data_IF_052283146441
#
_entry.id   IF_052283146441
#
_cell.length_a   1.000
_cell.length_b   1.000
_cell.length_c   1.000
_cell.angle_alpha   90.00
_cell.angle_beta   90.00
_cell.angle_gamma   90.00
#
_symmetry.space_group_name_H-M   'P 1'
#
loop_
_entity.id
_entity.type
_entity.pdbx_description
1 polymer ?
#
# COMPACT_ATOMS: atom_id res chain seq x y z
N UNK A 1 -57.12 -36.99 -30.83
CA UNK A 1 -56.19 -37.64 -30.46
C UNK A 1 -54.99 -36.65 -30.38
N UNK A 2 -54.47 -36.60 -31.30
CA UNK A 2 -53.29 -35.67 -31.93
C UNK A 2 -53.42 -34.64 -31.54
N UNK A 3 -54.41 -33.65 -31.13
CA UNK A 3 -54.28 -32.02 -30.83
C UNK A 3 -53.48 -31.77 -29.46
N UNK A 4 -53.47 -32.67 -28.66
CA UNK A 4 -53.38 -33.16 -27.15
C UNK A 4 -51.85 -33.41 -26.61
N UNK A 5 -51.35 -34.29 -27.79
CA UNK A 5 -50.24 -34.37 -27.69
C UNK A 5 -49.40 -33.57 -28.21
N UNK A 6 -49.50 -32.69 -29.28
CA UNK A 6 -48.81 -31.27 -29.52
C UNK A 6 -48.62 -30.44 -28.65
N UNK A 7 -49.87 -30.05 -27.91
CA UNK A 7 -49.37 -29.01 -26.70
C UNK A 7 -48.72 -29.72 -25.43
N UNK A 8 -48.74 -30.89 -25.08
CA UNK A 8 -47.93 -31.33 -24.17
C UNK A 8 -46.47 -31.88 -24.59
N UNK A 9 -46.07 -31.82 -25.79
CA UNK A 9 -44.70 -31.74 -26.02
C UNK A 9 -43.89 -30.59 -26.49
N UNK A 10 -44.89 -29.63 -26.29
CA UNK A 10 -44.94 -28.15 -26.14
C UNK A 10 -44.42 -27.49 -24.88
N UNK A 11 -45.31 -27.66 -23.85
CA UNK A 11 -45.05 -27.80 -22.78
C UNK A 11 -43.77 -28.16 -22.29
N UNK A 12 -43.83 -29.44 -22.59
CA UNK A 12 -42.65 -30.08 -22.06
C UNK A 12 -41.19 -29.86 -22.32
N UNK A 13 -41.16 -29.36 -23.71
CA UNK A 13 -39.99 -28.33 -24.41
C UNK A 13 -39.38 -27.21 -23.75
N UNK A 14 -40.67 -26.53 -23.25
CA UNK A 14 -40.27 -24.86 -22.69
C UNK A 14 -39.88 -25.39 -21.24
N UNK A 15 -40.65 -26.58 -20.52
CA UNK A 15 -39.86 -26.42 -19.31
C UNK A 15 -38.64 -27.40 -18.87
N UNK A 16 -38.60 -28.07 -20.37
CA UNK A 16 -36.73 -28.42 -20.66
C UNK A 16 -35.96 -27.26 -20.81
N UNK A 17 -36.41 -26.19 -21.49
CA UNK A 17 -35.39 -24.85 -21.81
C UNK A 17 -35.39 -24.06 -20.70
N UNK A 18 -36.52 -24.03 -19.97
CA UNK A 18 -36.56 -23.58 -18.59
C UNK A 18 -35.91 -24.13 -17.52
N UNK A 19 -35.54 -25.18 -17.51
CA UNK A 19 -34.92 -25.89 -16.58
C UNK A 19 -33.09 -25.70 -17.25
N UNK A 20 -32.81 -25.99 -18.24
CA UNK A 20 -31.29 -25.63 -18.72
C UNK A 20 -30.77 -24.31 -18.59
N UNK A 21 -31.80 -23.18 -18.54
CA UNK A 21 -31.40 -21.90 -18.07
C UNK A 21 -31.13 -21.51 -16.55
N UNK A 22 -31.21 -22.30 -15.79
CA UNK A 22 -31.41 -22.51 -14.30
C UNK A 22 -30.25 -23.69 -13.94
N UNK A 23 -28.99 -23.36 -14.69
CA UNK A 23 -28.00 -24.03 -14.22
C UNK A 23 -27.71 -22.57 -13.19
N UNK A 24 -27.91 -22.59 -12.33
CA UNK A 24 -27.11 -21.56 -11.17
C UNK A 24 -25.34 -21.65 -11.75
N UNK A 25 -25.39 -20.89 -12.44
CA UNK A 25 -23.81 -20.34 -12.77
C UNK A 25 -23.00 -21.06 -11.30
N UNK A 26 -22.68 -21.94 -10.58
CA UNK A 26 -21.92 -22.55 -9.11
C UNK A 26 -20.92 -21.44 -9.18
N UNK A 27 -20.89 -20.09 -8.31
CA UNK A 27 -20.50 -19.49 -8.21
C UNK A 27 -19.16 -20.10 -8.06
N UNK A 28 -17.90 -19.45 -8.92
CA UNK A 28 -16.69 -20.40 -8.77
C UNK A 28 -16.02 -20.25 -7.32
N UNK A 29 -15.59 -21.05 -6.70
CA UNK A 29 -14.59 -21.17 -5.74
C UNK A 29 -13.97 -20.18 -5.27
N UNK A 30 -13.40 -19.09 -4.48
CA UNK A 30 -12.22 -18.37 -4.70
C UNK A 30 -10.82 -19.59 -3.87
N UNK A 31 -10.55 -19.77 -5.05
CA UNK A 31 -9.14 -19.80 -4.90
C UNK A 31 -7.94 -19.54 -4.68
N UNK A 32 -7.75 -17.79 -4.88
CA UNK A 32 -7.01 -17.01 -4.64
C UNK A 32 -7.27 -15.69 -3.71
N UNK A 33 -6.74 -15.54 -3.01
CA UNK A 33 -7.13 -13.65 -2.71
C UNK A 33 -5.96 -12.70 -3.03
N UNK A 34 -5.97 -11.89 -3.57
CA UNK A 34 -5.29 -10.63 -3.87
C UNK A 34 -5.51 -9.55 -3.76
N UNK A 35 -5.30 -9.09 -2.01
CA UNK A 35 -5.65 -7.68 -1.69
C UNK A 35 -4.17 -6.83 -1.92
N UNK A 36 -4.81 -5.63 -2.61
CA UNK A 36 -4.23 -4.62 -2.58
C UNK A 36 -4.60 -3.36 -1.98
N UNK A 37 -3.52 -3.09 -1.40
CA UNK A 37 -3.51 -1.83 -0.07
C UNK A 37 -2.91 -0.28 -0.81
N UNK A 38 -3.40 0.68 -1.26
CA UNK A 38 -2.30 2.02 -1.29
C UNK A 38 -2.56 2.46 0.15
N UNK A 39 -1.99 2.64 0.91
CA UNK A 39 -1.88 3.66 2.26
C UNK A 39 -2.12 4.84 1.97
N UNK A 40 -2.29 4.98 2.90
CA UNK A 40 -2.92 6.72 2.82
C UNK A 40 -3.38 6.86 1.30
N UNK A 41 -3.93 6.24 0.81
CA UNK A 41 -4.47 6.11 -0.54
C UNK A 41 -6.28 6.51 -0.67
N UNK A 42 -6.96 7.83 0.04
CA UNK A 42 -8.21 8.31 -0.18
C UNK A 42 -8.89 8.46 -1.75
N UNK A 43 -10.01 9.06 -1.65
CA UNK A 43 -10.33 9.66 -2.80
C UNK A 43 -9.79 10.90 -3.56
N UNK A 44 -8.88 11.32 -2.32
CA UNK A 44 -8.45 12.44 -3.16
C UNK A 44 -7.02 12.40 -3.62
N UNK A 45 -5.91 11.44 -3.10
CA UNK A 45 -4.75 11.08 -3.45
C UNK A 45 -5.68 9.90 -5.29
N UNK A 46 -6.36 9.26 -5.26
CA UNK A 46 -6.74 8.51 -6.46
C UNK A 46 -7.58 10.14 -8.12
N UNK A 47 -8.13 11.06 -7.06
CA UNK A 47 -8.86 12.02 -8.17
C UNK A 47 -7.49 12.75 -8.45
N UNK A 48 -6.55 13.24 -7.64
CA UNK A 48 -5.42 14.30 -7.99
C UNK A 48 -4.72 13.47 -8.70
N UNK A 49 -4.11 11.71 -8.93
CA UNK A 49 -3.66 11.43 -10.07
C UNK A 49 -4.54 10.91 -11.28
N UNK A 50 -5.80 10.64 -11.33
CA UNK A 50 -6.20 10.90 -12.80
C UNK A 50 -6.57 12.57 -13.06
N UNK A 51 -6.55 13.30 -12.67
CA UNK A 51 -6.59 14.54 -12.92
C UNK A 51 -4.85 15.42 -13.30
N UNK A 52 -3.82 14.63 -12.69
CA UNK A 52 -2.52 14.81 -13.09
C UNK A 52 -2.19 13.73 -14.78
N UNK A 53 -2.81 12.88 -14.32
CA UNK A 53 -2.02 11.57 -15.30
C UNK A 53 -2.61 12.13 -16.83
N UNK A 54 -3.89 12.05 -16.42
CA UNK A 54 -4.74 12.24 -18.04
C UNK A 54 -5.70 13.42 -18.25
N UNK A 55 -6.63 13.43 -19.01
CA UNK A 55 -7.65 13.91 -19.95
C UNK A 55 -8.76 13.85 -18.21
N UNK A 56 -9.38 14.75 -18.64
CA UNK A 56 -11.25 14.55 -17.43
C UNK A 56 -12.00 13.39 -17.37
N UNK A 57 -11.58 12.34 -18.34
CA UNK A 57 -12.33 11.33 -18.79
C UNK A 57 -11.21 10.08 -18.27
N UNK A 58 -9.97 9.88 -17.92
CA UNK A 58 -8.99 9.26 -17.42
C UNK A 58 -9.59 8.32 -16.12
N UNK A 59 -9.65 7.24 -16.07
CA UNK A 59 -9.90 6.45 -15.22
C UNK A 59 -9.02 5.44 -14.80
N UNK A 60 -8.50 5.35 -13.69
CA UNK A 60 -7.44 4.49 -12.90
C UNK A 60 -8.04 2.72 -13.32
N UNK A 61 -7.51 1.62 -13.28
CA UNK A 61 -7.62 0.71 -13.82
C UNK A 61 -8.82 -0.05 -12.48
N UNK A 62 -7.83 0.76 -11.19
CA UNK A 62 -8.99 -0.02 -10.27
C UNK A 62 -10.43 0.41 -9.94
N UNK A 63 -10.45 1.57 -10.69
CA UNK A 63 -12.08 2.34 -11.05
C UNK A 63 -12.87 1.84 -12.16
N UNK A 64 -12.62 0.71 -12.94
CA UNK A 64 -12.92 -0.27 -13.23
C UNK A 64 -13.44 -1.36 -12.91
N UNK A 65 -13.56 -1.48 -12.31
CA UNK A 65 -14.06 -2.87 -11.10
C UNK A 65 -14.99 -2.82 -11.00
N UNK A 66 -15.93 -3.99 -10.50
CA UNK A 66 -17.17 -3.88 -10.66
C UNK A 66 -17.89 -3.52 -9.48
N UNK A 67 -16.97 -4.06 -8.20
CA UNK A 67 -18.02 -3.97 -6.93
C UNK A 67 -17.07 -2.80 -6.27
N UNK A 68 -18.04 -1.62 -6.06
CA UNK A 68 -17.50 -0.49 -5.61
C UNK A 68 -18.18 -0.14 -4.01
N UNK A 69 -17.73 -0.01 -3.02
CA UNK A 69 -17.23 0.39 -1.52
C UNK A 69 -16.48 1.24 -1.01
N UNK A 70 -17.11 1.16 0.34
CA UNK A 70 -16.33 2.67 0.95
C UNK A 70 -16.39 1.87 2.44
N UNK A 71 -14.82 2.24 2.83
CA UNK A 71 -14.30 1.75 4.29
C UNK A 71 -14.47 2.93 5.34
N UNK A 72 -15.16 2.85 6.75
CA UNK A 72 -14.48 3.19 7.60
C UNK A 72 -13.10 3.08 8.64
N UNK A 73 -12.33 3.92 8.54
CA UNK A 73 -11.07 3.60 8.77
C UNK A 73 -11.16 3.95 10.27
N UNK A 74 -11.44 3.96 11.49
CA UNK A 74 -11.25 4.81 12.90
C UNK A 74 -10.78 3.48 13.57
N UNK A 75 -9.50 3.53 14.04
CA UNK A 75 -8.84 2.68 15.35
C UNK A 75 -10.02 2.95 16.73
N UNK A 76 -9.29 2.62 18.01
CA UNK A 76 -10.06 2.58 19.26
C UNK A 76 -9.89 4.19 19.87
N UNK A 77 -9.17 5.27 19.11
CA UNK A 77 -8.33 6.24 19.27
C UNK A 77 -9.29 7.36 18.70
N UNK A 78 -9.62 6.94 17.35
CA UNK A 78 -10.57 7.85 16.46
C UNK A 78 -9.57 7.85 15.33
N UNK A 79 -8.74 8.80 15.19
CA UNK A 79 -7.71 9.16 13.41
C UNK A 79 -6.90 7.66 13.65
N UNK A 80 -6.89 6.37 12.53
CA UNK A 80 -6.44 5.72 12.80
C UNK A 80 -4.65 5.52 12.14
N UNK A 81 -3.58 5.37 12.97
CA UNK A 81 -2.08 4.49 12.13
C UNK A 81 -2.54 3.63 11.13
N UNK A 82 -1.57 3.19 10.50
CA UNK A 82 -1.38 2.14 9.96
C UNK A 82 -1.85 0.82 10.90
N UNK A 83 -0.65 1.18 11.39
CA UNK A 83 -0.72 -0.75 12.58
C UNK A 83 -2.38 -0.60 13.14
N UNK A 84 -3.13 0.19 13.65
CA UNK A 84 -3.97 0.06 13.46
C UNK A 84 -5.74 -0.12 13.07
N UNK A 85 -4.90 0.53 11.46
CA UNK A 85 -5.80 0.18 10.27
C UNK A 85 -5.85 -1.22 9.88
N UNK A 86 -4.48 -1.81 9.55
CA UNK A 86 -3.78 -3.10 9.07
C UNK A 86 -4.29 -4.15 9.90
N UNK A 87 -4.48 -4.28 11.28
CA UNK A 87 -4.55 -4.73 12.19
C UNK A 87 -6.38 -4.72 12.07
N UNK A 88 -7.22 -3.98 11.87
CA UNK A 88 -8.66 -4.20 11.95
C UNK A 88 -8.66 -5.08 10.53
N UNK A 89 -8.13 -4.62 9.31
CA UNK A 89 -8.15 -5.21 7.96
C UNK A 89 -7.67 -6.73 8.12
N UNK A 90 -6.66 -6.88 8.65
CA UNK A 90 -6.34 -8.33 8.95
C UNK A 90 -6.70 -9.12 9.61
N UNK A 91 -7.39 -8.50 11.08
CA UNK A 91 -8.11 -9.58 12.28
C UNK A 91 -9.14 -9.20 12.36
N UNK A 92 -9.65 -8.59 11.85
CA UNK A 92 -11.20 -7.87 12.44
C UNK A 92 -11.32 -7.65 13.82
N UNK A 93 -10.44 -7.19 14.25
CA UNK A 93 -10.33 -6.03 15.66
C UNK A 93 -9.80 -4.80 15.58
N UNK A 94 -10.94 -4.01 16.36
CA UNK A 94 -9.94 -2.84 16.50
C UNK A 94 -8.94 -2.53 17.21
N UNK A 95 -7.95 -1.87 17.35
CA UNK A 95 -6.94 -1.73 18.34
C UNK A 95 -6.64 -0.10 18.58
N UNK A 96 -5.58 0.07 19.70
CA UNK A 96 -4.60 1.11 19.80
C UNK A 96 -3.92 1.58 18.39
N UNK A 97 -3.63 2.70 18.22
CA UNK A 97 -2.31 3.17 17.18
C UNK A 97 -0.93 3.06 17.99
N UNK A 98 -0.17 2.26 16.82
CA UNK A 98 0.60 1.64 17.04
C UNK A 98 0.75 -0.02 17.17
N UNK A 99 -0.23 -0.60 17.18
CA UNK A 99 -0.40 -1.94 17.92
C UNK A 99 -0.92 -2.70 16.48
N UNK A 100 0.23 -3.38 16.72
CA UNK A 100 0.50 -4.82 15.28
C UNK A 100 -0.46 -5.89 15.57
N UNK A 101 -1.66 -6.06 15.54
CA UNK A 101 -2.33 -7.71 15.62
C UNK A 101 -2.50 -7.98 16.72
N UNK A 102 -2.03 -7.23 17.82
CA UNK A 102 -2.38 -7.39 19.19
C UNK A 102 -3.21 -6.33 20.12
N UNK A 103 -4.08 -7.06 20.96
CA UNK A 103 -4.82 -6.12 21.50
C UNK A 103 -4.54 -5.79 22.85
N UNK A 104 -5.33 -4.85 23.70
CA UNK A 104 -4.41 -3.86 24.36
C UNK A 104 -4.29 -4.60 25.59
N UNK A 105 -4.56 -6.28 25.98
CA UNK A 105 -4.17 -7.40 26.70
C UNK A 105 -2.78 -7.95 26.99
N UNK A 106 -2.47 -7.79 25.51
CA UNK A 106 -1.07 -8.22 25.44
C UNK A 106 -1.57 -9.69 24.44
N UNK A 107 -2.94 -10.01 24.01
CA UNK A 107 -2.74 -11.13 23.26
C UNK A 107 -3.39 -10.58 21.93
N UNK A 108 -2.89 -12.08 21.16
CA UNK A 108 -2.09 -11.63 19.67
C UNK A 108 -4.05 -12.05 18.90
N UNK A 109 -3.92 -11.43 17.63
CA UNK A 109 -4.95 -11.76 16.79
C UNK A 109 -4.84 -12.49 15.61
N UNK A 110 -5.16 -13.36 15.82
CA UNK A 110 -4.87 -14.50 14.70
C UNK A 110 -5.70 -13.14 13.24
N UNK A 111 -4.81 -13.24 12.16
CA UNK A 111 -4.78 -12.66 10.50
C UNK A 111 -5.90 -13.37 9.63
N UNK A 112 -5.96 -12.96 8.52
CA UNK A 112 -6.64 -13.91 7.32
C UNK A 112 -5.50 -14.15 6.47
N UNK A 113 -3.96 -14.06 6.82
CA UNK A 113 -3.09 -14.49 6.39
C UNK A 113 -2.83 -15.74 7.06
N UNK A 114 -2.96 -15.51 8.58
CA UNK A 114 -2.71 -17.10 8.89
C UNK A 114 -3.95 -18.40 8.61
N UNK A 115 -5.37 -17.52 8.53
CA UNK A 115 -6.34 -18.43 7.80
C UNK A 115 -5.59 -19.02 6.78
N UNK A 116 -5.13 -18.56 6.55
CA UNK A 116 -4.73 -19.15 4.74
C UNK A 116 -3.99 -20.32 4.66
N UNK A 117 -2.76 -20.07 5.62
CA UNK A 117 -1.98 -20.58 5.99
C UNK A 117 -2.69 -22.23 6.73
N UNK A 118 -3.56 -22.01 7.40
CA UNK A 118 -4.52 -23.63 7.98
C UNK A 118 -5.17 -24.11 6.87
N UNK A 119 -5.80 -23.37 5.87
CA UNK A 119 -5.85 -23.87 4.75
C UNK A 119 -4.79 -24.50 3.80
N UNK A 120 -3.64 -24.31 4.21
CA UNK A 120 -2.65 -25.10 3.37
C UNK A 120 -2.77 -24.31 1.74
N UNK A 121 -2.89 -22.71 1.93
CA UNK A 121 -3.11 -21.89 0.62
C UNK A 121 -0.97 -21.19 0.92
N UNK A 122 -0.25 -21.40 -0.23
CA UNK A 122 0.78 -20.45 -0.08
C UNK A 122 0.70 -19.17 0.28
N UNK A 123 1.36 -18.43 0.82
CA UNK A 123 1.02 -16.96 1.67
C UNK A 123 2.14 -15.88 1.04
N UNK A 124 1.78 -14.66 0.78
CA UNK A 124 2.71 -13.47 0.37
C UNK A 124 2.40 -12.25 1.19
N UNK A 125 3.50 -11.27 1.58
CA UNK A 125 3.71 -10.09 1.36
C UNK A 125 4.29 -9.25 1.00
N UNK A 126 3.81 -8.16 -0.02
CA UNK A 126 5.29 -7.54 -0.59
C UNK A 126 4.82 -6.02 -0.02
N UNK A 127 4.97 -5.08 -0.48
CA UNK A 127 5.11 -3.66 0.08
C UNK A 127 6.17 -3.48 -0.78
N UNK A 128 6.40 -1.57 -0.95
CA UNK A 128 7.39 -0.21 -1.47
C UNK A 128 7.74 0.26 -0.03
N UNK A 129 7.55 -0.14 1.19
CA UNK A 129 8.17 -0.16 2.34
C UNK A 129 8.60 -1.33 2.76
N UNK A 130 9.61 -0.41 4.21
CA UNK A 130 9.76 -2.34 4.58
C UNK A 130 8.97 -3.14 4.94
N UNK A 131 9.36 -4.26 4.49
CA UNK A 131 8.35 -5.52 4.84
C UNK A 131 7.60 -5.44 6.50
N UNK A 132 8.72 -5.14 7.33
CA UNK A 132 8.43 -4.93 8.42
C UNK A 132 7.62 -3.69 9.11
N UNK A 133 7.22 -3.16 8.41
CA UNK A 133 5.88 -1.80 8.75
C UNK A 133 5.12 -2.23 8.82
N UNK A 134 4.34 -1.41 9.56
CA UNK A 134 2.83 -1.73 10.10
C UNK A 134 2.09 -2.64 9.36
N UNK A 135 1.80 -1.95 7.97
CA UNK A 135 0.46 -2.85 7.47
C UNK A 135 0.75 -4.24 6.76
N UNK A 136 2.05 -4.45 6.25
CA UNK A 136 2.55 -5.89 6.42
C UNK A 136 3.01 -6.67 6.99
N UNK A 137 3.24 -6.13 8.36
CA UNK A 137 3.21 -6.87 9.94
C UNK A 137 2.27 -7.31 10.53
N UNK A 138 0.84 -6.34 10.07
CA UNK A 138 -0.43 -7.25 11.15
C UNK A 138 -1.09 -8.43 10.25
N UNK A 139 -0.53 -8.64 8.80
CA UNK A 139 -0.97 -9.74 8.28
C UNK A 139 -0.01 -11.03 8.79
N UNK A 140 1.04 -10.99 8.84
CA UNK A 140 2.07 -11.52 9.40
C UNK A 140 3.02 -12.06 10.60
N UNK A 141 2.68 -10.78 11.68
CA UNK A 141 3.13 -10.80 13.08
C UNK A 141 2.43 -10.11 13.84
N UNK A 142 2.76 -10.43 15.06
CA UNK A 142 2.07 -9.65 16.36
C UNK A 142 2.66 -8.96 17.78
N UNK A 143 2.74 -8.11 17.24
CA UNK A 143 4.00 -6.91 18.38
C UNK A 143 2.73 -5.85 18.90
N UNK A 144 3.10 -5.79 20.50
CA UNK A 144 2.75 -4.54 21.11
C UNK A 144 2.98 -2.93 20.13
N UNK A 145 3.60 -3.01 19.83
CA UNK A 145 4.40 -1.69 18.74
C UNK A 145 5.48 -1.70 17.63
N UNK A 146 4.80 -0.99 16.62
CA UNK A 146 5.10 -1.29 15.00
C UNK A 146 6.46 -0.83 15.04
N UNK A 147 7.09 -0.06 16.20
CA UNK A 147 9.04 0.06 15.98
C UNK A 147 9.50 -1.56 16.49
N UNK A 148 8.94 -2.57 16.11
CA UNK A 148 9.85 -3.70 16.73
C UNK A 148 10.33 -4.50 15.76
N UNK A 149 10.68 -3.95 14.86
CA UNK A 149 11.37 -4.43 13.24
C UNK A 149 11.98 -5.55 13.88
N UNK A 150 12.89 -5.94 14.19
CA UNK A 150 13.57 -7.08 14.14
C UNK A 150 12.76 -8.27 14.02
N UNK A 151 11.75 -7.86 15.45
CA UNK A 151 10.70 -9.18 16.24
C UNK A 151 9.79 -9.34 15.19
N UNK A 152 9.17 -8.21 14.48
CA UNK A 152 8.96 -8.42 13.20
C UNK A 152 9.22 -9.28 12.55
N UNK A 153 10.40 -9.38 11.94
CA UNK A 153 11.27 -10.08 10.84
C UNK A 153 11.02 -11.49 11.19
N UNK A 154 11.17 -11.81 12.83
CA UNK A 154 11.45 -13.13 12.95
C UNK A 154 9.99 -13.78 13.18
N UNK A 155 9.20 -13.15 13.28
CA UNK A 155 7.55 -13.68 13.01
C UNK A 155 7.59 -13.95 11.99
N UNK A 156 7.52 -12.98 10.93
CA UNK A 156 7.42 -13.41 9.55
C UNK A 156 7.96 -14.25 8.99
N UNK A 157 9.39 -15.10 9.50
CA UNK A 157 10.22 -16.07 9.30
C UNK A 157 9.31 -17.33 9.97
N UNK A 158 8.76 -17.27 11.06
CA UNK A 158 8.38 -18.21 12.07
C UNK A 158 7.12 -18.45 11.63
N UNK A 159 6.45 -17.78 11.10
CA UNK A 159 5.16 -18.00 10.34
C UNK A 159 5.01 -18.66 8.90
N UNK A 160 6.33 -18.92 8.87
CA UNK A 160 7.32 -19.33 7.58
C UNK A 160 6.43 -18.67 6.05
N UNK A 161 5.76 -17.31 5.80
CA UNK A 161 5.38 -16.67 4.64
C UNK A 161 6.36 -17.14 3.35
N UNK A 162 5.45 -17.82 2.78
CA UNK A 162 6.56 -18.34 1.39
C UNK A 162 7.35 -16.80 0.69
N UNK A 163 6.62 -15.74 0.47
CA UNK A 163 6.87 -14.68 -0.84
C UNK A 163 7.02 -13.51 0.37
N UNK A 164 8.10 -12.73 0.45
CA UNK A 164 8.49 -11.41 1.30
C UNK A 164 9.20 -10.44 0.74
N UNK A 165 8.66 -9.56 -0.13
CA UNK A 165 9.35 -8.76 -0.84
C UNK A 165 9.42 -7.35 -0.61
N UNK A 166 10.59 -6.68 -0.45
CA UNK A 166 10.07 -5.24 0.23
C UNK A 166 11.38 -4.20 0.63
N UNK A 167 11.42 -3.32 0.73
CA UNK A 167 12.46 -2.79 2.27
C UNK A 167 12.53 -3.95 3.42
N UNK A 168 13.31 -2.76 4.43
CA UNK A 168 13.75 -2.87 5.51
C UNK A 168 14.48 -4.35 5.51
N UNK A 169 15.92 -4.65 5.32
CA UNK A 169 16.91 -5.62 5.32
C UNK A 169 17.42 -5.35 6.64
N UNK A 170 17.64 -3.93 7.26
CA UNK A 170 18.30 -4.04 8.90
C UNK A 170 17.57 -4.70 9.39
N UNK A 171 16.53 -4.68 9.74
CA UNK A 171 15.28 -5.34 10.63
C UNK A 171 15.82 -7.27 10.52
N UNK A 172 15.96 -7.65 9.78
CA UNK A 172 16.84 -8.88 9.47
C UNK A 172 17.96 -9.17 9.53
N UNK A 173 18.78 -7.92 9.84
CA UNK A 173 20.15 -8.05 10.53
C UNK A 173 20.36 -8.04 12.06
N UNK A 174 21.27 -9.23 12.58
CA UNK A 174 21.57 -9.40 13.60
C UNK A 174 21.93 -8.32 14.96
N UNK A 175 21.95 -7.35 13.72
CA UNK A 175 21.99 -5.84 15.31
C UNK A 175 20.71 -5.50 15.78
N UNK A 176 19.93 -5.99 14.91
CA UNK A 176 18.23 -5.56 15.38
C UNK A 176 17.31 -6.61 15.65
N UNK A 177 17.38 -8.07 15.03
CA UNK A 177 17.03 -9.25 14.99
C UNK A 177 17.60 -10.19 16.22
N UNK A 178 18.96 -9.73 16.56
CA UNK A 178 20.02 -10.18 17.79
C UNK A 178 20.40 -11.62 17.03
N UNK A 179 19.96 -12.43 15.46
CA UNK A 179 20.35 -12.97 15.12
C UNK A 179 20.58 -12.74 13.55
N UNK A 180 21.23 -13.28 12.71
CA UNK A 180 21.39 -13.24 11.05
C UNK A 180 19.76 -14.34 10.42
N UNK A 181 18.35 -13.46 10.35
CA UNK A 181 17.17 -13.66 10.04
C UNK A 181 17.65 -14.13 7.99
N UNK A 182 18.77 -13.44 7.64
CA UNK A 182 18.78 -13.72 6.30
C UNK A 182 19.53 -15.02 6.01
N UNK A 183 20.70 -15.16 7.02
CA UNK A 183 21.09 -16.68 7.02
C UNK A 183 20.22 -18.11 7.50
N UNK A 184 19.00 -17.46 8.50
CA UNK A 184 18.21 -18.19 8.79
C UNK A 184 17.29 -19.21 7.45
N UNK A 185 16.81 -18.06 7.15
CA UNK A 185 15.90 -17.67 5.57
C UNK A 185 16.65 -18.35 4.46
N UNK A 186 17.74 -18.41 4.14
CA UNK A 186 18.44 -19.38 3.48
C UNK A 186 18.84 -20.83 3.66
N UNK A 187 18.75 -21.11 4.92
CA UNK A 187 18.33 -22.29 5.63
C UNK A 187 16.98 -23.11 5.69
N UNK A 188 16.23 -22.29 5.42
CA UNK A 188 14.64 -22.19 5.62
C UNK A 188 14.52 -22.89 3.64
N UNK A 189 15.32 -22.70 3.42
CA UNK A 189 15.09 -22.50 1.72
C UNK A 189 14.82 -21.33 0.91
N UNK A 190 14.51 -19.94 1.47
CA UNK A 190 14.20 -19.42 0.86
C UNK A 190 15.03 -18.54 -0.17
N UNK A 191 14.80 -18.34 -2.12
CA UNK A 191 15.61 -17.50 -2.41
C UNK A 191 16.39 -16.02 -2.20
N UNK A 192 16.93 -15.67 -1.84
CA UNK A 192 17.37 -14.32 -1.29
C UNK A 192 17.92 -13.45 -2.39
N UNK A 193 17.18 -12.28 -2.37
CA UNK A 193 17.10 -11.84 -3.60
C UNK A 193 17.53 -10.19 -3.30
N UNK A 194 18.54 -8.81 -3.69
CA UNK A 194 18.16 -7.74 -3.22
C UNK A 194 18.97 -6.73 -4.28
N UNK A 195 18.34 -7.16 -5.70
CA UNK A 195 17.69 -6.06 -7.13
C UNK A 195 16.79 -6.84 -7.86
N UNK A 196 16.33 -6.04 -8.50
CA UNK A 196 15.18 -6.51 -9.49
C UNK A 196 15.22 -7.38 -10.79
N UNK A 197 16.67 -7.68 -11.01
CA UNK A 197 17.57 -8.41 -11.91
C UNK A 197 17.88 -10.15 -11.39
N UNK A 198 18.26 -9.81 -9.85
CA UNK A 198 18.18 -10.77 -9.01
C UNK A 198 16.77 -11.79 -9.39
N UNK A 199 15.69 -10.85 -8.78
CA UNK A 199 13.95 -11.14 -8.58
C UNK A 199 13.58 -11.45 -9.88
N UNK A 200 13.43 -10.89 -11.07
CA UNK A 200 13.83 -11.84 -12.19
C UNK A 200 14.12 -13.23 -12.32
N UNK A 201 14.96 -13.85 -11.53
CA UNK A 201 16.02 -14.78 -12.10
C UNK A 201 15.05 -16.07 -10.97
N UNK A 202 14.69 -15.47 -9.86
CA UNK A 202 13.46 -16.21 -9.34
C UNK A 202 13.03 -17.79 -9.49
N UNK A 203 13.15 -18.74 -9.28
CA UNK A 203 12.23 -19.63 -9.73
C UNK A 203 11.05 -20.04 -9.21
N UNK A 204 9.56 -20.10 -10.35
CA UNK A 204 8.92 -19.78 -8.72
C UNK A 204 8.45 -21.71 -8.34
N UNK A 205 8.80 -22.52 -8.85
CA UNK A 205 8.66 -23.78 -8.50
C UNK A 205 9.26 -24.20 -7.19
N UNK A 206 10.35 -23.26 -6.87
CA UNK A 206 11.19 -23.20 -5.36
C UNK A 206 10.40 -23.24 -4.14
N UNK A 207 9.14 -22.32 -4.08
CA UNK A 207 8.11 -21.65 -3.34
C UNK A 207 8.60 -20.87 -2.60
N UNK A 208 9.69 -20.19 -2.31
CA UNK A 208 10.01 -19.60 -0.85
C UNK A 208 11.12 -18.10 -1.46
N UNK A 209 10.47 -17.24 -1.25
CA UNK A 209 11.37 -15.92 -1.78
C UNK A 209 11.24 -15.04 -0.49
N UNK A 210 12.67 -14.47 -0.21
CA UNK A 210 12.90 -13.44 0.73
C UNK A 210 13.34 -12.27 -0.37
N UNK A 211 13.12 -11.25 -0.87
CA UNK A 211 13.70 -10.07 -1.47
C UNK A 211 13.58 -8.57 -0.66
N UNK A 212 14.99 -8.36 -0.01
CA UNK A 212 15.03 -6.97 0.71
C UNK A 212 16.09 -6.40 -0.29
N UNK A 213 15.23 -4.87 -0.81
CA UNK A 213 15.66 -4.65 -1.98
C UNK A 213 16.45 -3.45 -1.41
N UNK A 214 16.46 -2.99 -0.10
CA UNK A 214 16.40 -1.58 0.51
C UNK A 214 16.66 -2.02 1.94
N UNK A 215 17.58 -1.24 2.86
CA UNK A 215 18.06 -1.34 3.98
C UNK A 215 17.05 -0.40 4.67
N UNK A 216 16.35 0.22 4.40
CA UNK A 216 14.89 1.01 5.02
C UNK A 216 13.82 0.63 4.01
N UNK A 217 13.09 1.66 4.01
CA UNK A 217 11.88 1.84 2.92
C UNK A 217 12.66 1.95 1.47
N UNK A 218 11.83 1.59 0.80
CA UNK A 218 11.95 1.33 -0.94
C UNK A 218 12.00 2.87 -1.43
N UNK A 219 13.19 3.29 -2.02
CA UNK A 219 12.93 4.50 -2.69
C UNK A 219 11.83 5.20 -3.92
N UNK A 220 11.57 6.23 -3.25
CA UNK A 220 10.86 6.78 -4.67
C UNK A 220 10.48 6.16 -5.41
N UNK A 221 9.48 5.68 -6.69
CA UNK A 221 9.92 5.12 -7.81
C UNK A 221 10.11 6.52 -9.00
N UNK A 222 10.17 7.56 -8.44
CA UNK A 222 10.59 9.06 -9.45
C UNK A 222 11.69 9.22 -9.31
N UNK A 223 12.48 8.64 -7.91
CA UNK A 223 13.99 9.40 -7.77
C UNK A 223 14.92 7.96 -7.83
N UNK A 224 14.36 6.69 -8.68
CA UNK A 224 15.45 5.83 -8.81
C UNK A 224 16.37 5.99 -10.01
N UNK A 225 15.97 6.54 -10.79
CA UNK A 225 16.90 6.88 -11.58
C UNK A 225 18.09 7.81 -11.34
N UNK A 226 17.66 8.77 -10.62
CA UNK A 226 18.55 9.77 -10.09
C UNK A 226 19.38 9.22 -8.76
N UNK A 227 19.28 8.28 -8.35
CA UNK A 227 19.70 7.49 -7.57
C UNK A 227 20.40 6.13 -8.13
N UNK A 228 20.30 6.00 -9.47
CA UNK A 228 20.96 4.61 -9.85
C UNK A 228 20.62 3.65 -9.20
N UNK A 229 18.83 3.24 -8.64
CA UNK A 229 18.73 2.08 -7.85
C UNK A 229 18.28 1.35 -8.48
N UNK A 230 18.24 0.13 -7.81
CA UNK A 230 18.19 -1.83 -8.63
C UNK A 230 16.77 -2.07 -8.07
N UNK A 231 16.75 -1.45 -7.40
CA UNK A 231 14.73 -1.55 -6.34
C UNK A 231 13.83 -2.16 -8.13
N UNK A 232 12.93 -3.21 -7.97
CA UNK A 232 11.92 -3.77 -8.29
C UNK A 232 11.06 -2.91 -8.43
N UNK A 233 10.15 -2.50 -9.22
CA UNK A 233 8.61 -1.33 -9.21
C UNK A 233 8.10 -2.56 -8.50
N UNK A 234 6.45 -2.12 -7.71
CA UNK A 234 5.51 -2.72 -7.22
C UNK A 234 4.74 -3.86 -8.18
N UNK A 235 4.66 -3.55 -10.13
CA UNK A 235 4.35 -4.12 -10.69
C UNK A 235 5.29 -5.68 -10.75
N UNK A 236 6.74 -5.04 -10.71
CA UNK A 236 7.53 -6.00 -10.98
C UNK A 236 7.90 -7.34 -9.61
N UNK A 237 7.57 -6.48 -8.62
CA UNK A 237 7.08 -7.33 -6.85
C UNK A 237 5.50 -8.22 -7.27
N UNK A 238 4.88 -7.26 -7.74
CA UNK A 238 3.53 -8.31 -7.83
C UNK A 238 3.01 -9.56 -8.69
N UNK A 239 4.60 -9.08 -9.94
CA UNK A 239 4.46 -9.91 -10.77
C UNK A 239 4.89 -11.44 -10.56
N UNK A 240 5.85 -11.00 -9.90
CA UNK A 240 6.76 -12.26 -9.07
C UNK A 240 5.93 -13.04 -8.50
N UNK A 241 5.15 -12.50 -7.69
CA UNK A 241 4.85 -12.86 -6.45
C UNK A 241 3.51 -13.79 -6.70
N UNK A 242 2.85 -13.36 -7.89
CA UNK A 242 1.60 -14.34 -8.29
C UNK A 242 2.04 -15.62 -8.95
N UNK A 243 3.07 -15.10 -9.47
CA UNK A 243 4.34 -16.24 -10.50
C UNK A 243 4.74 -17.56 -9.67
N UNK A 244 5.13 -17.32 -8.09
CA UNK A 244 5.80 -18.18 -6.94
C UNK A 244 4.39 -18.91 -6.84
N UNK A 245 3.59 -18.27 -6.31
CA UNK A 245 2.37 -18.24 -5.43
C UNK A 245 1.65 -19.13 -6.25
N UNK A 246 1.06 -18.87 -7.09
CA UNK A 246 0.54 -19.72 -7.77
C UNK A 246 0.65 -21.18 -9.02
N UNK A 247 1.65 -21.65 -7.91
CA UNK A 247 1.97 -23.04 -8.11
C UNK A 247 1.47 -23.90 -6.95
N UNK A 248 1.50 -23.12 -5.77
CA UNK A 248 0.40 -24.22 -4.93
C UNK A 248 -0.76 -24.60 -5.30
N UNK A 249 -1.12 -26.09 -5.33
CA UNK A 249 -2.90 -26.53 -5.84
C UNK A 249 -3.95 -26.14 -5.05
N UNK A 250 -3.42 -25.40 -3.44
CA UNK A 250 -4.45 -24.92 -2.51
C UNK A 250 -5.00 -23.63 -3.13
N UNK A 251 -3.74 -22.82 -3.40
CA UNK A 251 -4.13 -21.54 -3.88
C UNK A 251 -3.33 -21.05 -3.04
N UNK A 252 -3.72 -19.62 -3.26
CA UNK A 252 -2.86 -18.44 -2.55
C UNK A 252 -3.45 -17.15 -1.53
N UNK A 253 -2.80 -16.59 -0.54
CA UNK A 253 -3.43 -15.11 -0.45
C UNK A 253 -2.14 -14.34 -0.38
N UNK A 254 -2.02 -13.15 -1.05
CA UNK A 254 -1.17 -12.50 -1.51
C UNK A 254 -1.50 -10.74 -0.25
N UNK A 255 -0.81 -10.62 -0.21
CA UNK A 255 -1.15 -8.58 0.31
C UNK A 255 0.27 -8.38 -0.38
N UNK A 256 -0.49 -7.27 -1.09
CA UNK A 256 0.61 -6.22 -1.97
C UNK A 256 0.27 -4.43 -1.60
N UNK A 257 0.98 -3.96 -1.00
CA UNK A 257 1.19 -2.68 -0.72
C UNK A 257 1.91 -1.38 -1.58
N UNK A 258 1.35 -0.76 -1.94
CA UNK A 258 1.82 0.97 -2.76
C UNK A 258 1.94 1.62 -1.53
N UNK A 259 2.90 1.47 -0.29
CA UNK A 259 2.90 1.82 1.05
C UNK A 259 3.81 3.76 0.42
N UNK A 260 4.36 3.91 -0.44
CA UNK A 260 4.83 4.86 -0.70
C UNK A 260 3.93 5.95 -1.25
N UNK A 261 3.04 6.05 -1.23
CA UNK A 261 1.78 6.77 -1.69
C UNK A 261 1.75 7.72 -0.29
N UNK A 262 1.32 6.96 0.80
CA UNK A 262 1.26 7.41 1.80
C UNK A 262 2.40 8.87 2.22
N UNK A 263 3.75 8.11 2.04
CA UNK A 263 4.69 9.04 2.53
C UNK A 263 4.85 10.32 1.43
N UNK A 264 4.72 9.84 0.19
CA UNK A 264 4.53 11.09 -0.63
C UNK A 264 3.30 12.19 -0.36
N UNK A 265 2.30 11.52 -0.02
CA UNK A 265 0.96 12.13 0.43
C UNK A 265 1.47 13.34 2.11
N UNK A 266 2.07 12.48 3.15
CA UNK A 266 2.88 13.20 4.02
C UNK A 266 3.72 14.14 3.74
N UNK A 267 4.36 13.70 3.06
CA UNK A 267 4.70 15.40 2.20
C UNK A 267 4.05 16.21 1.36
N UNK A 268 3.03 16.47 1.25
CA UNK A 268 2.19 16.96 0.15
C UNK A 268 2.76 16.71 -1.09
N UNK A 269 3.78 15.54 -1.80
CA UNK A 269 4.40 15.72 -2.83
C UNK A 269 2.85 15.14 -3.64
N UNK A 270 2.53 15.98 -4.70
CA UNK A 270 1.36 15.28 -5.44
C UNK A 270 2.46 14.94 -6.50
N UNK A 271 3.32 15.29 -6.95
CA UNK A 271 4.33 14.38 -8.21
C UNK A 271 4.86 12.77 -7.81
N UNK A 272 5.02 12.54 -6.39
CA UNK A 272 5.18 11.48 -6.22
C UNK A 272 4.01 10.51 -5.49
N UNK A 273 2.91 11.15 -4.73
CA UNK A 273 1.10 10.39 -4.85
C UNK A 273 0.92 10.14 -6.04
N UNK A 274 1.03 10.45 -7.78
CA UNK A 274 0.66 10.35 -8.64
C UNK A 274 1.66 8.95 -8.92
N UNK A 275 3.02 9.46 -9.14
CA UNK A 275 4.08 8.21 -9.25
C UNK A 275 4.07 6.85 -8.98
N UNK A 276 3.85 6.58 -7.57
CA UNK A 276 3.46 5.45 -7.11
C UNK A 276 2.02 5.19 -7.08
N UNK A 277 1.17 5.85 -7.41
CA UNK A 277 -0.52 5.78 -7.57
C UNK A 277 -0.52 5.07 -8.70
N UNK A 278 0.45 5.22 -9.87
CA UNK A 278 0.00 4.67 -11.26
C UNK A 278 1.19 3.54 -10.98
N UNK A 279 2.08 3.46 -10.51
CA UNK A 279 2.82 2.00 -10.37
C UNK A 279 2.05 0.95 -9.44
N UNK A 280 1.14 1.28 -8.55
CA UNK A 280 0.22 0.47 -7.97
C UNK A 280 -0.64 0.44 -9.00
N UNK A 281 -1.80 0.89 -9.71
CA UNK A 281 -2.67 1.14 -10.35
C UNK A 281 -1.84 0.20 -11.60
N UNK A 282 -1.09 -0.15 -12.07
CA UNK A 282 -0.18 -0.78 -13.20
C UNK A 282 -0.27 -2.56 -12.32
N UNK A 283 -0.01 -2.53 -10.96
CA UNK A 283 0.60 -3.43 -10.52
C UNK A 283 -1.54 -4.44 -9.84
N UNK A 284 -1.85 -3.61 -10.17
CA UNK A 284 -3.72 -3.95 -10.01
C UNK A 284 -4.45 -4.39 -11.42
N UNK A 285 -4.13 -3.86 -12.82
CA UNK A 285 -4.05 -4.22 -13.54
C UNK A 285 -3.72 -5.33 -13.68
N UNK A 286 -2.53 -5.96 -13.48
CA UNK A 286 -1.76 -7.36 -13.83
C UNK A 286 -2.52 -8.38 -12.91
N UNK A 287 -2.69 -7.98 -12.15
CA UNK A 287 -3.46 -8.79 -10.61
C UNK A 287 -5.07 -9.18 -11.12
N UNK A 288 -5.61 -7.98 -11.87
CA UNK A 288 -7.13 -8.04 -12.77
C UNK A 288 -6.95 -9.01 -13.59
N UNK A 289 -6.27 -8.27 -14.71
CA UNK A 289 -6.18 -9.55 -16.03
C UNK A 289 -5.54 -10.63 -15.69
N UNK A 290 -5.01 -11.02 -14.40
CA UNK A 290 -4.53 -12.62 -14.26
C UNK A 290 -5.44 -13.42 -13.65
N UNK A 291 -6.58 -12.59 -12.72
CA UNK A 291 -7.77 -12.87 -11.83
C UNK A 291 -8.73 -13.37 -13.24
N UNK A 292 -9.18 -12.62 -14.30
CA UNK A 292 -9.61 -12.51 -15.05
C UNK A 292 -9.72 -14.33 -16.30
N UNK A 293 -8.17 -14.72 -16.27
CA UNK A 293 -7.97 -15.55 -16.94
C UNK A 293 -7.75 -16.64 -16.32
N UNK A 294 -7.88 -16.57 -15.01
CA UNK A 294 -8.36 -18.10 -13.82
C UNK A 294 -9.15 -18.15 -13.09
N UNK A 295 -10.22 -17.36 -13.05
CA UNK A 295 -11.50 -17.74 -12.57
C UNK A 295 -12.44 -17.70 -11.73
N UNK A 296 -11.57 -17.68 -10.59
CA UNK A 296 -11.22 -18.18 -9.37
C UNK A 296 -10.66 -17.65 -8.49
N UNK A 297 -10.60 -16.51 -8.89
CA UNK A 297 -9.74 -15.29 -7.80
C UNK A 297 -10.39 -13.55 -7.50
N UNK A 298 -10.18 -13.82 -6.46
CA UNK A 298 -10.67 -12.36 -5.59
C UNK A 298 -9.59 -11.20 -5.67
N UNK A 299 -10.03 -10.05 -6.53
CA UNK A 299 -8.93 -9.46 -6.31
C UNK A 299 -9.45 -8.03 -5.49
N UNK A 300 -8.97 -7.52 -4.54
CA UNK A 300 -9.93 -6.15 -3.48
C UNK A 300 -8.32 -5.00 -3.79
N UNK A 301 -9.08 -3.99 -4.09
CA UNK A 301 -8.20 -3.00 -3.84
C UNK A 301 -8.70 -2.10 -2.68
N UNK A 302 -7.69 -1.56 -1.80
CA UNK A 302 -8.69 -0.52 -0.78
C UNK A 302 -7.42 0.15 -0.03
N UNK A 303 -7.34 1.51 0.62
CA UNK A 303 -6.48 1.76 1.37
C UNK A 303 -6.71 1.50 3.17
N UNK A 304 -5.88 1.61 3.86
CA UNK A 304 -6.28 1.47 5.40
C UNK A 304 -6.04 2.69 6.20
N UNK A 305 -5.95 3.88 5.63
CA UNK A 305 -6.88 5.45 5.66
C UNK A 305 -6.21 6.55 4.79
N UNK A 306 -6.53 7.30 4.70
CA UNK A 306 -6.24 8.53 4.27
C UNK A 306 -5.42 9.83 4.74
N UNK A 307 -4.22 10.25 3.96
CA UNK A 307 -3.24 11.32 4.54
C UNK A 307 -3.51 12.17 3.41
N UNK A 308 -3.61 13.27 4.73
CA UNK A 308 -3.45 15.00 4.46
C UNK A 308 -4.69 15.63 3.40
N UNK A 309 -5.54 14.77 3.28
CA UNK A 309 -6.95 15.45 2.47
C UNK A 309 -6.76 15.86 1.92
N UNK A 310 -6.41 14.96 0.13
CA UNK A 310 -6.21 15.88 -0.87
C UNK A 310 -7.43 16.45 -1.27
N UNK A 311 -7.04 17.43 -2.00
CA UNK A 311 -8.31 17.85 -3.17
C UNK A 311 -7.59 18.18 -4.39
N UNK A 312 -8.03 18.30 -5.61
CA UNK A 312 -8.06 18.76 -6.66
C UNK A 312 -9.27 20.19 -6.41
N UNK A 313 -7.78 21.15 -6.70
CA UNK A 313 -8.96 22.58 -6.77
C UNK A 313 -8.38 23.66 -7.60
N UNK A 314 -9.21 24.66 -7.99
CA UNK A 314 -8.81 25.65 -8.86
C UNK A 314 -8.31 26.96 -7.81
N UNK A 315 -7.26 27.41 -8.31
CA UNK A 315 -6.31 27.36 -9.13
C UNK A 315 -5.00 26.61 -9.35
N UNK A 316 -5.26 25.08 -9.10
CA UNK A 316 -4.31 23.90 -8.91
C UNK A 316 -3.28 24.35 -10.54
N UNK A 317 -2.03 23.91 -9.98
CA UNK A 317 -0.59 24.35 -10.96
C UNK A 317 0.02 23.37 -11.58
N UNK A 318 -0.94 22.25 -12.35
CA UNK A 318 -1.03 20.94 -12.86
C UNK A 318 0.88 20.93 -13.79
N UNK A 319 0.77 22.28 -14.78
CA UNK A 319 1.86 22.20 -15.24
C UNK A 319 3.17 22.37 -14.31
N UNK A 320 3.22 22.98 -13.51
CA UNK A 320 4.77 23.14 -12.73
C UNK A 320 4.66 22.29 -12.04
N UNK A 321 3.47 21.80 -11.12
CA UNK A 321 3.93 20.30 -10.29
C UNK A 321 4.64 18.88 -11.02
N UNK A 322 3.62 18.73 -12.24
CA UNK A 322 4.36 17.45 -13.10
C UNK A 322 5.56 17.64 -14.04
N UNK A 323 6.35 18.81 -13.90
CA UNK A 323 7.89 19.12 -14.20
C UNK A 323 9.02 19.30 -12.83
N UNK A 324 8.23 18.16 -11.69
CA UNK A 324 9.02 18.00 -10.81
C UNK A 324 9.22 16.80 -10.78
N UNK A 325 10.89 16.40 -11.21
CA UNK A 325 10.96 15.06 -11.73
C UNK A 325 11.44 13.85 -10.52
N UNK A 326 11.99 15.07 -8.86
CA UNK A 326 12.50 14.04 -7.81
C UNK A 326 11.41 14.34 -6.67
N UNK A 327 11.01 13.76 -5.66
CA UNK A 327 10.70 13.99 -4.14
C UNK A 327 11.35 14.78 -3.47
N UNK A 328 10.56 15.49 -2.91
CA UNK A 328 10.95 16.59 -1.30
C UNK A 328 11.98 15.83 -0.26
N UNK A 329 12.15 14.52 -0.10
CA UNK A 329 13.11 13.61 0.43
C UNK A 329 14.26 13.55 -0.28
N UNK A 330 14.32 13.46 -1.57
CA UNK A 330 15.69 13.59 -2.57
C UNK A 330 16.08 15.31 -2.39
N UNK A 331 15.07 16.10 -2.77
CA UNK A 331 15.09 17.63 -2.65
C UNK A 331 16.38 18.36 -1.18
N UNK A 332 15.63 17.50 0.12
CA UNK A 332 16.07 17.45 1.38
C UNK A 332 17.73 16.60 1.57
N UNK A 333 17.56 16.05 1.00
CA UNK A 333 19.45 15.65 0.96
C UNK A 333 20.36 16.26 0.01
N UNK A 334 19.57 17.26 -0.77
CA UNK A 334 20.67 18.34 -1.20
C UNK A 334 20.98 19.96 -0.68
N UNK A 335 20.18 20.02 0.36
CA UNK A 335 20.87 20.93 1.26
C UNK A 335 22.15 20.52 1.95
N UNK A 336 22.42 22.04 2.54
CA UNK A 336 23.47 22.03 2.98
C UNK A 336 23.71 22.62 4.25
N UNK A 337 24.39 21.79 5.50
CA UNK A 337 24.17 22.02 6.54
C UNK A 337 25.12 24.28 6.51
N UNK A 338 24.27 24.41 7.95
CA UNK A 338 25.59 25.33 8.35
C UNK A 338 26.49 24.61 9.08
N UNK A 339 27.93 25.70 9.95
CA UNK A 339 28.59 24.96 10.51
C UNK A 339 28.27 24.51 11.89
N UNK A 340 27.15 25.03 12.05
CA UNK A 340 26.93 24.86 13.57
C UNK A 340 25.79 23.65 13.21
N UNK A 341 25.40 22.96 12.11
CA UNK A 341 24.65 21.93 12.22
C UNK A 341 23.41 21.58 12.35
N UNK A 342 22.58 22.72 12.86
CA UNK A 342 21.49 23.49 13.02
C UNK A 342 20.68 23.89 12.30
N UNK A 343 21.23 23.95 10.69
CA UNK A 343 20.48 24.96 10.29
C UNK A 343 21.07 24.21 8.59
N UNK A 344 19.62 24.86 6.95
CA UNK A 344 20.95 24.44 6.14
C UNK A 344 21.01 26.17 5.84
N UNK A 345 22.27 26.69 4.57
CA UNK A 345 22.49 27.69 4.38
C UNK A 345 21.18 28.24 3.26
N UNK A 346 21.30 29.43 3.55
CA UNK A 346 20.08 30.34 2.60
C UNK A 346 20.07 30.12 1.09
N UNK A 347 21.50 30.12 0.60
CA UNK A 347 21.55 29.85 -0.62
C UNK A 347 21.56 28.59 -0.96
N UNK A 348 21.55 27.40 -0.24
CA UNK A 348 21.43 26.04 -0.66
C UNK A 348 19.73 25.90 -0.57
N UNK A 349 19.32 26.58 0.38
CA UNK A 349 17.75 26.45 0.43
C UNK A 349 17.37 26.85 -1.38
N UNK A 350 17.29 28.11 -0.74
CA UNK A 350 17.01 29.13 -2.44
C UNK A 350 17.44 27.97 -4.08
N UNK A 351 18.78 27.45 -3.78
CA UNK A 351 19.44 27.25 -5.19
C UNK A 351 18.29 25.54 -5.45
N UNK A 352 18.06 24.92 -4.15
CA UNK A 352 17.48 23.79 -4.24
C UNK A 352 16.05 23.76 -4.64
N UNK A 353 15.12 24.57 -4.18
CA UNK A 353 13.72 24.89 -4.92
C UNK A 353 13.62 25.67 -6.01
N UNK A 354 15.18 26.41 -6.62
CA UNK A 354 15.17 26.55 -7.98
C UNK A 354 15.16 25.76 -8.58
N UNK A 355 16.00 24.87 -8.76
CA UNK A 355 16.38 23.77 -9.33
C UNK A 355 15.88 22.80 -9.60
N UNK A 356 15.17 21.92 -8.46
CA UNK A 356 14.31 20.78 -8.83
C UNK A 356 12.95 21.19 -8.67
N UNK A 357 12.36 22.63 -8.10
CA UNK A 357 10.62 23.12 -8.28
C UNK A 357 10.62 24.25 -8.62
N UNK A 358 11.55 24.71 -9.40
CA UNK A 358 11.76 25.92 -9.94
C UNK A 358 10.82 27.16 -9.34
N UNK A 359 11.04 27.37 -8.28
CA UNK A 359 10.46 28.53 -7.18
C UNK A 359 11.55 29.09 -6.45
N UNK A 360 10.85 30.32 -6.77
CA UNK A 360 11.91 31.27 -6.27
C UNK A 360 11.93 31.77 -4.76
N UNK A 361 12.39 31.22 -3.95
CA UNK A 361 12.08 31.54 -2.31
C UNK A 361 13.22 33.00 -2.13
N UNK A 362 12.21 34.01 -1.39
CA UNK A 362 13.11 35.18 -0.68
C UNK A 362 14.06 34.50 0.68
N UNK A 363 15.01 35.36 0.76
CA UNK A 363 15.83 35.39 1.75
C UNK A 363 14.67 35.27 3.49
N UNK A 364 13.99 35.67 3.52
CA UNK A 364 12.89 35.82 4.20
C UNK A 364 12.14 33.94 4.80
N UNK A 365 11.75 33.77 3.31
CA UNK A 365 11.10 31.92 3.52
C UNK A 365 12.00 31.57 3.52
N UNK A 366 13.14 31.61 3.19
CA UNK A 366 14.29 30.53 3.33
C UNK A 366 14.97 30.53 4.89
N UNK A 367 14.26 31.41 5.70
CA UNK A 367 14.49 31.60 7.12
C UNK A 367 13.43 31.19 7.87
N UNK A 368 12.06 31.18 7.36
CA UNK A 368 11.29 30.82 7.70
C UNK A 368 10.90 28.81 7.54
N UNK A 369 11.29 28.49 6.14
CA UNK A 369 12.05 27.20 6.63
C UNK A 369 13.00 26.92 7.52
N UNK A 370 13.97 27.13 7.82
CA UNK A 370 15.11 26.82 8.78
C UNK A 370 14.28 26.77 9.94
N UNK A 371 13.19 27.38 10.54
CA UNK A 371 12.70 27.35 11.79
C UNK A 371 11.40 26.44 11.99
N UNK A 372 11.40 26.28 10.75
CA UNK A 372 9.84 25.05 10.86
C UNK A 372 10.79 23.64 10.63
N UNK A 373 11.88 23.25 10.76
CA UNK A 373 12.70 22.17 10.52
C UNK A 373 13.22 21.37 11.40
N UNK A 374 13.59 21.90 12.52
CA UNK A 374 14.06 22.05 13.68
C UNK A 374 13.10 21.37 14.79
N UNK A 375 13.88 20.50 15.58
CA UNK A 375 12.80 20.33 16.51
C UNK A 375 12.91 20.86 17.87
N UNK A 376 11.92 21.10 18.36
CA UNK A 376 11.83 22.34 19.84
C UNK A 376 12.21 21.78 20.53
N UNK A 377 12.34 20.20 21.37
CA UNK A 377 12.91 19.63 22.56
C UNK A 377 14.65 20.03 22.64
N UNK A 378 15.13 19.70 21.09
CA UNK A 378 16.87 19.36 21.41
C UNK A 378 17.83 20.39 20.96
N UNK A 379 16.64 21.09 19.46
CA UNK A 379 17.31 21.78 18.75
C UNK A 379 18.15 21.71 17.48
N UNK A 380 18.06 19.82 17.38
CA UNK A 380 18.65 19.12 16.22
C UNK A 380 17.22 19.29 14.86
N UNK A 381 17.74 19.38 13.67
CA UNK A 381 17.55 19.20 12.44
C UNK A 381 16.56 18.06 12.71
N UNK A 382 15.51 18.17 12.04
CA UNK A 382 14.49 16.93 11.60
C UNK A 382 15.19 15.55 10.91
N UNK A 383 14.59 14.38 10.40
CA UNK A 383 15.54 13.56 9.99
C UNK A 383 14.85 14.03 8.51
N UNK A 384 15.33 13.80 7.60
CA UNK A 384 15.44 13.87 6.24
C UNK A 384 14.01 13.95 5.36
N UNK A 385 12.99 12.94 6.04
CA UNK A 385 12.32 12.53 5.45
C UNK A 385 11.02 13.91 5.93
N UNK A 386 11.13 14.41 7.24
CA UNK A 386 10.28 15.59 7.76
C UNK A 386 10.74 16.89 7.01
N UNK A 387 11.84 16.86 6.70
CA UNK A 387 12.52 18.13 5.90
C UNK A 387 11.88 18.27 4.59
N UNK A 388 11.91 16.73 3.81
CA UNK A 388 10.87 16.64 2.49
C UNK A 388 9.63 16.95 3.12
N UNK A 389 8.96 16.99 4.11
CA UNK A 389 7.75 17.10 4.41
C UNK A 389 7.31 18.93 4.27
N UNK A 390 8.69 19.39 5.02
CA UNK A 390 8.17 21.17 4.85
C UNK A 390 8.78 21.66 3.41
N UNK A 391 9.86 20.65 2.68
CA UNK A 391 9.55 21.19 1.10
C UNK A 391 8.59 21.05 0.07
N UNK A 392 8.25 20.16 0.75
CA UNK A 392 6.56 19.87 0.24
C UNK A 392 5.65 20.30 0.47
N UNK A 393 5.43 21.31 1.45
CA UNK A 393 3.93 21.90 2.14
C UNK A 393 4.47 22.99 1.36
N UNK A 394 5.93 23.72 1.08
CA UNK A 394 6.12 25.30 0.48
C UNK A 394 5.67 24.54 -1.41
N UNK A 395 5.93 23.74 -1.81
CA UNK A 395 5.80 23.55 -3.33
C UNK A 395 4.44 23.47 -3.36
N UNK A 396 3.59 22.60 -2.41
CA UNK A 396 2.01 22.46 -2.59
C UNK A 396 1.32 24.27 -2.35
N UNK A 397 1.51 25.22 -1.17
CA UNK A 397 0.57 26.10 -1.23
C UNK A 397 1.33 27.07 -2.42
N UNK A 398 2.78 26.97 -2.71
CA UNK A 398 2.70 27.56 -3.96
C UNK A 398 2.42 27.36 -4.92
N UNK A 399 1.61 26.33 -5.29
CA UNK A 399 1.45 25.42 -6.85
C UNK A 399 -0.59 25.36 -6.39
N UNK A 400 -1.21 26.14 -5.29
CA UNK A 400 -2.58 26.11 -5.08
C UNK A 400 -2.88 24.62 -4.87
N UNK A 401 -2.28 23.36 -4.29
CA UNK A 401 -2.97 22.51 -3.64
C UNK A 401 -3.07 22.28 -2.86
N UNK A 402 -5.10 21.79 -2.96
CA UNK A 402 -5.83 21.63 -1.44
C UNK A 402 -5.42 20.73 -0.82
N UNK A 403 -4.34 20.81 0.58
CA UNK A 403 -4.21 19.75 1.85
C UNK A 403 -4.63 20.13 2.75
N UNK A 404 -4.26 19.04 3.77
CA UNK A 404 -4.17 19.95 5.26
C UNK A 404 -2.50 20.78 5.69
N UNK A 405 -3.14 21.95 6.39
CA UNK A 405 -2.25 23.00 6.12
C UNK A 405 -1.02 22.04 7.22
N UNK A 406 0.19 22.55 6.64
CA UNK A 406 1.13 22.40 7.59
C UNK A 406 1.17 22.37 9.02
N UNK A 407 0.77 22.97 9.36
CA UNK A 407 0.36 23.49 11.24
C UNK A 407 -0.58 23.11 11.53
N UNK A 408 -1.79 22.33 11.09
CA UNK A 408 -2.32 21.21 11.73
C UNK A 408 -1.93 19.92 11.21
N UNK A 409 -0.96 19.71 10.56
CA UNK A 409 -0.57 18.48 10.27
C UNK A 409 0.86 17.94 11.51
N UNK A 410 1.43 19.21 11.80
CA UNK A 410 2.14 19.32 13.19
C UNK A 410 1.88 19.08 14.48
N UNK A 411 0.25 19.11 14.70
CA UNK A 411 -0.58 18.93 15.60
C UNK A 411 -1.24 17.18 15.94
N UNK A 412 -0.72 17.05 14.57
CA UNK A 412 -1.72 15.33 14.73
C UNK A 412 -0.56 14.37 14.82
N UNK A 413 -0.52 13.31 16.02
CA UNK A 413 -0.28 12.42 16.44
C UNK A 413 0.01 11.17 15.31
N UNK A 414 -0.64 11.51 13.81
CA UNK A 414 -0.41 10.08 13.07
C UNK A 414 -0.04 11.21 12.18
N UNK A 415 0.79 12.27 11.90
CA UNK A 415 1.56 12.98 10.74
C UNK A 415 0.56 13.58 9.60
N UNK A 416 -1.14 13.66 10.23
CA UNK A 416 -2.13 14.48 9.09
C UNK A 416 -3.01 13.69 8.67
N UNK A 417 -2.93 12.51 9.36
CA UNK A 417 -3.82 11.21 8.20
C UNK A 417 -5.62 11.71 8.63
N UNK A 418 -6.58 11.46 8.03
CA UNK A 418 -8.08 11.62 8.03
C UNK A 418 -8.79 10.71 8.67
N UNK A 419 -9.98 10.97 9.44
CA UNK A 419 -11.04 9.99 9.66
C UNK A 419 -11.64 9.92 8.19
N UNK A 420 -11.63 9.91 6.96
CA UNK A 420 -11.99 9.51 5.73
C UNK A 420 -12.58 8.39 5.36
N UNK A 421 -13.22 8.60 4.94
CA UNK A 421 -13.74 6.65 4.87
C UNK A 421 -13.04 6.46 2.86
N UNK A 422 -12.44 5.37 2.57
CA UNK A 422 -11.84 5.28 2.01
C UNK A 422 -12.52 4.34 0.75
N UNK A 423 -11.89 4.48 -0.54
CA UNK A 423 -12.61 3.61 -1.48
C UNK A 423 -12.49 2.39 -1.43
N UNK A 424 -13.46 0.72 -1.94
CA UNK A 424 -13.10 -0.61 -2.11
C UNK A 424 -13.30 -0.66 -3.78
N UNK A 425 -12.68 -1.09 -3.85
CA UNK A 425 -12.50 -2.13 -5.51
C UNK A 425 -12.58 -3.60 -5.63
N UNK A 426 -13.49 -4.03 -6.19
CA UNK A 426 -13.54 -5.59 -5.62
C UNK A 426 -13.60 -5.99 -7.37
N UNK A 427 -13.36 -7.27 -7.75
CA UNK A 427 -13.20 -7.98 -9.11
C UNK A 427 -12.88 -9.70 -8.44
N UNK A 428 -14.08 -10.57 -9.33
CA UNK A 428 -14.17 -11.75 -8.93
C UNK A 428 -15.38 -12.28 -7.83
N UNK A 429 -15.13 -13.60 -8.15
CA UNK A 429 -16.24 -14.49 -7.26
C UNK A 429 -16.03 -13.80 -5.66
N UNK A 430 -17.31 -13.86 -5.22
CA UNK A 430 -17.47 -13.36 -3.58
C UNK A 430 -17.32 -11.49 -3.16
N UNK A 431 -17.24 -10.74 -4.41
CA UNK A 431 -16.79 -9.60 -3.88
C UNK A 431 -18.36 -8.87 -3.69
N UNK A 432 -19.46 -9.14 -4.31
CA UNK A 432 -20.51 -8.03 -3.68
C UNK A 432 -20.30 -7.87 -1.95
N UNK A 433 -20.44 -8.75 -1.59
CA UNK A 433 -20.28 -8.00 0.60
C UNK A 433 -19.11 -6.64 0.44
N UNK A 434 -18.50 -6.18 -0.34
CA UNK A 434 -17.48 -5.37 -0.32
C UNK A 434 -18.55 -3.82 -0.96
N UNK A 435 -19.87 -4.05 -1.50
CA UNK A 435 -20.52 -2.51 -2.04
C UNK A 435 -21.03 -2.33 -0.33
N UNK A 436 -21.53 -0.67 -0.63
CA UNK A 436 -22.04 -0.24 0.09
C UNK A 436 -20.93 0.42 1.35
N UNK A 437 -21.43 0.70 2.48
CA UNK A 437 -20.36 0.90 3.58
C UNK A 437 -20.27 0.48 4.41
N UNK A 438 -18.50 -0.40 4.97
CA UNK A 438 -18.58 -1.28 5.96
C UNK A 438 -17.70 -0.46 7.02
N UNK A 439 -17.37 -1.46 7.60
CA UNK A 439 -16.34 -0.86 8.97
C UNK A 439 -14.68 -1.71 7.74
N UNK A 440 -13.69 -1.18 8.97
CA UNK A 440 -12.63 -2.23 8.31
C UNK A 440 -12.52 -3.53 9.19
N UNK A 441 -13.12 -3.45 10.20
CA UNK A 441 -13.45 -5.06 10.72
C UNK A 441 -14.34 -5.63 9.90
N UNK A 442 -15.04 -5.29 9.23
CA UNK A 442 -16.27 -6.00 8.54
C UNK A 442 -15.61 -6.38 7.03
N UNK A 443 -14.51 -5.28 6.39
CA UNK A 443 -13.82 -5.66 5.71
C UNK A 443 -12.97 -7.12 5.76
N UNK A 444 -12.42 -7.61 7.18
CA UNK A 444 -11.41 -8.46 7.34
C UNK A 444 -12.58 -9.90 7.08
N UNK A 445 -14.03 -9.68 7.02
CA UNK A 445 -14.57 -11.01 7.69
C UNK A 445 -15.05 -11.53 6.13
N UNK A 446 -15.28 -10.59 5.20
CA UNK A 446 -15.50 -10.57 3.98
C UNK A 446 -14.71 -11.63 3.19
N UNK A 447 -13.07 -11.06 3.34
CA UNK A 447 -11.95 -11.95 3.25
C UNK A 447 -11.85 -13.41 3.77
N UNK A 448 -11.89 -13.54 5.14
CA UNK A 448 -12.25 -14.66 6.18
C UNK A 448 -13.74 -15.53 5.33
N UNK A 449 -14.39 -14.84 5.04
CA UNK A 449 -15.77 -15.84 4.63
C UNK A 449 -15.12 -16.56 3.04
N UNK A 450 -14.87 -15.56 2.50
CA UNK A 450 -14.41 -16.26 0.70
C UNK A 450 -13.64 -17.42 1.06
N UNK A 451 -12.29 -17.34 1.94
CA UNK A 451 -11.49 -18.41 2.41
C UNK A 451 -12.65 -19.67 2.86
N UNK A 452 -13.67 -19.74 3.16
CA UNK A 452 -14.68 -20.78 4.18
C UNK A 452 -14.91 -22.00 2.76
N UNK A 453 -14.75 -23.19 2.95
CA UNK A 453 -14.82 -24.07 2.27
C UNK A 453 -16.77 -23.84 1.87
#
# INVERSE_FOLDING_TARGET
>A
MLKKSKRLMVVASLFLIFSLVFTAAAQAEVKNIILMIGDGMGIGQMDMTRYMAGDKDYKLEMMKMPNVGLMMTSSTEGVTDSAAAGTAMATGNKVYNGAVAMNKNGAELDSVLDFAEVRNKATGIISTNMVTDATPATFAASVKDRGMGGEIAKQILDNDVDVVLGGGREDFMKEEAGEDLIAKAKKMGYQYVTDKEQLKRVMPMNGKVLGLFNDSYMNYIKDRDDLDSKEPSLLEMTTKAIDVLSEDEDGFFLMAEGARIDHAAHAADVPGVVAETLDFDASIKYAVDWARENGNTMVVVVADHETLGFSVTEPINKEALMNIEVSPEYMAGKLVETESGNAYTIDSIQRVFKEYANLELTEKEAREFNSNIVNEDDGSLYYQYKVGWQIGSIIAEKNNVGVVAADVRAKSDTGGHTLNSVPIFAFGPETEDFNGVIQNTEFCKVLFEAMRP
#
